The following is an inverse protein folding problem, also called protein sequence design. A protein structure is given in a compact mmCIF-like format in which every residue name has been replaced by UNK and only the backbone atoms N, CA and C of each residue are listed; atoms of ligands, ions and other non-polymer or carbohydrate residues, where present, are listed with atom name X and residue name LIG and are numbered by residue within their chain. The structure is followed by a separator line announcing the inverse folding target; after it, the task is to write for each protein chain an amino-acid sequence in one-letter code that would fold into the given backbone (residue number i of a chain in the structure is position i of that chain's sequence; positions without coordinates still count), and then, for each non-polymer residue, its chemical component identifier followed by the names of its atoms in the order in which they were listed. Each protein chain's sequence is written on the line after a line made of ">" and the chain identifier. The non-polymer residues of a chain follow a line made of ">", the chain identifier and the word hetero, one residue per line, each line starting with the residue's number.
data_IF_045901308237
#
_entry.id   IF_045901308237
#
_cell.length_a   1.000
_cell.length_b   1.000
_cell.length_c   1.000
_cell.angle_alpha   90.00
_cell.angle_beta   90.00
_cell.angle_gamma   90.00
#
_symmetry.space_group_name_H-M   'P 1'
#
loop_
_entity.id
_entity.type
_entity.pdbx_description
1 polymer ?
#
# COMPACT_ATOMS: atom_id res chain seq x y z
N UNK A 1 -22.91 28.09 10.76
CA UNK A 1 -22.70 28.37 9.11
C UNK A 1 -21.16 27.53 8.72
N UNK A 2 -21.73 26.68 8.00
CA UNK A 2 -20.37 25.36 7.96
C UNK A 2 -19.17 26.23 6.78
N UNK A 3 -17.74 26.25 6.51
CA UNK A 3 -16.99 27.28 5.92
C UNK A 3 -16.45 26.16 5.34
N UNK A 4 -17.05 25.89 3.70
CA UNK A 4 -16.47 24.56 2.71
C UNK A 4 -15.19 25.35 2.39
N UNK A 5 -14.25 24.47 2.55
CA UNK A 5 -13.04 24.58 1.99
C UNK A 5 -12.46 24.40 0.55
N UNK A 6 -12.54 25.56 -0.39
CA UNK A 6 -12.55 24.89 -1.97
C UNK A 6 -10.78 24.90 -2.19
N UNK A 7 -10.18 24.12 -1.36
CA UNK A 7 -8.87 24.01 -1.46
C UNK A 7 -8.79 22.86 -2.70
N UNK A 8 -8.04 22.41 -3.90
CA UNK A 8 -7.65 21.87 -5.12
C UNK A 8 -6.85 20.93 -3.87
N UNK A 9 -7.21 19.57 -4.26
CA UNK A 9 -6.64 18.43 -3.41
C UNK A 9 -6.47 17.11 -4.74
N UNK A 10 -5.11 17.04 -5.30
CA UNK A 10 -5.14 16.36 -5.83
C UNK A 10 -4.27 14.95 -5.77
N UNK A 11 -5.04 14.11 -6.65
CA UNK A 11 -4.89 12.76 -6.22
C UNK A 11 -3.23 12.84 -6.75
N UNK A 12 -2.36 12.18 -5.86
CA UNK A 12 -1.23 12.24 -5.63
C UNK A 12 -0.54 10.91 -6.11
N UNK A 13 -1.29 9.76 -5.81
CA UNK A 13 -1.25 8.29 -5.71
C UNK A 13 -2.45 7.69 -6.26
N UNK A 14 -2.38 6.47 -7.13
CA UNK A 14 -3.74 5.48 -7.11
C UNK A 14 -2.61 4.56 -7.80
N UNK A 15 -2.91 3.22 -6.76
CA UNK A 15 -2.82 2.26 -7.31
C UNK A 15 -3.34 0.79 -8.42
N UNK A 16 -2.50 0.11 -9.69
CA UNK A 16 -3.88 -0.54 -10.35
C UNK A 16 -4.92 -1.18 -9.74
N UNK A 17 -5.93 -1.27 -10.33
CA UNK A 17 -6.76 -2.24 -10.36
C UNK A 17 -7.06 -3.49 -10.52
N UNK A 18 -6.11 -4.16 -10.40
CA UNK A 18 -5.57 -5.85 -10.53
C UNK A 18 -5.18 -6.69 -9.15
N UNK A 19 -5.16 -5.83 -8.39
CA UNK A 19 -4.78 -6.48 -7.23
C UNK A 19 -5.41 -5.88 -5.55
N UNK A 20 -5.66 -6.08 -4.69
CA UNK A 20 -5.66 -5.67 -3.38
C UNK A 20 -4.37 -4.75 -2.75
N UNK A 21 -3.91 -3.67 -2.90
CA UNK A 21 -2.60 -2.71 -2.77
C UNK A 21 -3.08 -2.07 -1.14
N UNK A 22 -2.52 -2.22 0.12
CA UNK A 22 -2.23 -1.95 0.96
C UNK A 22 -0.99 -1.64 1.78
N UNK A 23 -1.14 -0.56 2.69
CA UNK A 23 0.02 -0.86 3.32
C UNK A 23 0.25 -1.06 5.24
N UNK A 24 -0.93 -0.56 5.61
CA UNK A 24 -1.26 -0.70 7.13
C UNK A 24 -1.37 0.10 7.85
N UNK A 25 -1.53 0.52 9.23
CA UNK A 25 -2.06 1.47 9.86
C UNK A 25 -0.71 2.71 10.18
N UNK A 26 -0.75 3.83 10.84
CA UNK A 26 0.05 5.19 10.34
C UNK A 26 1.13 5.25 10.94
N UNK A 27 1.49 4.35 11.71
CA UNK A 27 2.76 4.39 12.15
C UNK A 27 4.19 4.61 11.18
N UNK A 28 4.01 3.73 10.33
CA UNK A 28 5.34 4.02 9.35
C UNK A 28 4.66 4.64 8.20
N UNK A 29 5.69 5.44 7.34
CA UNK A 29 5.40 6.16 6.09
C UNK A 29 5.69 5.07 4.81
N UNK A 30 4.75 5.03 3.88
CA UNK A 30 5.02 4.03 2.97
C UNK A 30 5.78 4.60 2.06
N UNK A 31 6.48 6.10 1.91
CA UNK A 31 6.63 7.17 0.65
C UNK A 31 8.76 6.64 1.08
N UNK A 32 8.85 5.89 -0.15
CA UNK A 32 10.74 5.98 0.26
C UNK A 32 10.96 7.91 0.46
N UNK A 33 12.52 7.79 0.68
CA UNK A 33 12.90 9.02 1.49
C UNK A 33 13.33 10.31 0.76
N UNK A 34 12.69 10.02 -0.33
CA UNK A 34 12.55 10.79 -2.21
C UNK A 34 10.92 11.07 -2.23
N UNK A 35 10.39 10.71 -1.97
CA UNK A 35 8.47 11.15 -1.65
C UNK A 35 8.36 10.46 -3.60
N UNK A 36 9.26 9.74 -3.82
CA UNK A 36 9.03 9.16 -5.37
C UNK A 36 8.49 7.42 -5.41
N UNK A 37 8.75 6.39 -4.08
CA UNK A 37 7.41 5.34 -4.22
C UNK A 37 7.18 4.95 -3.30
N UNK A 38 6.28 4.18 -3.48
CA UNK A 38 5.61 3.80 -2.38
C UNK A 38 6.24 2.13 -1.80
N UNK A 39 6.16 1.87 -0.71
CA UNK A 39 6.57 0.62 -0.72
C UNK A 39 4.52 0.18 -0.14
N UNK A 40 4.24 -0.95 -0.66
CA UNK A 40 3.24 -1.62 -0.70
C UNK A 40 2.98 -3.07 -0.59
N UNK A 41 1.60 -3.75 0.35
CA UNK A 41 1.37 -5.24 0.53
C UNK A 41 0.83 -5.38 -0.63
N UNK A 42 0.99 -6.54 -1.55
CA UNK A 42 0.01 -6.63 -2.44
C UNK A 42 -0.40 -8.15 -2.71
N UNK A 43 -2.25 -8.43 -2.27
CA UNK A 43 -2.64 -9.63 -1.97
C UNK A 43 -3.85 -9.60 -2.96
N UNK A 44 -2.97 -10.55 -4.06
CA UNK A 44 -3.65 -11.08 -5.36
C UNK A 44 -5.21 -11.29 -5.81
N UNK A 45 -6.00 -11.59 -4.07
CA UNK A 45 -7.45 -11.57 -4.24
C UNK A 45 -8.05 -9.79 -4.06
N UNK A 46 -7.99 -9.60 -5.06
CA UNK A 46 -8.60 -8.05 -5.27
C UNK A 46 -10.04 -7.75 -4.85
N UNK A 47 -10.67 -9.44 -4.24
CA UNK A 47 -12.33 -9.13 -3.81
C UNK A 47 -12.13 -9.45 -2.52
N UNK A 48 -11.15 -9.85 -1.49
CA UNK A 48 -10.88 -10.46 -0.38
C UNK A 48 -11.76 -9.53 0.66
N UNK A 49 -12.73 -10.21 1.07
CA UNK A 49 -13.54 -9.47 1.93
C UNK A 49 -13.67 -10.14 3.28
N UNK A 50 -12.40 -10.55 4.06
CA UNK A 50 -12.55 -11.56 4.61
C UNK A 50 -11.09 -11.44 5.92
N UNK A 51 -11.04 -11.78 6.67
CA UNK A 51 -9.57 -11.62 7.42
C UNK A 51 -8.87 -12.82 7.03
N UNK A 52 -7.61 -12.12 6.90
CA UNK A 52 -6.60 -13.46 6.33
C UNK A 52 -5.90 -14.92 7.30
N UNK A 53 -5.84 -15.83 6.85
CA UNK A 53 -5.21 -17.14 7.03
C UNK A 53 -3.77 -17.16 6.76
N UNK A 54 -3.06 -17.97 7.60
CA UNK A 54 -1.74 -18.27 7.65
C UNK A 54 -1.33 -19.01 6.11
N UNK A 55 -2.30 -19.13 4.96
CA UNK A 55 -1.86 -19.18 3.74
C UNK A 55 -2.13 -18.16 2.69
N UNK A 56 -2.56 -17.36 3.27
CA UNK A 56 -2.97 -15.83 2.50
C UNK A 56 -1.33 -15.25 2.26
N UNK A 57 -0.59 -15.62 1.01
CA UNK A 57 0.30 -14.55 1.06
C UNK A 57 0.53 -13.34 0.42
N UNK A 58 1.03 -12.23 1.01
CA UNK A 58 1.08 -10.85 0.45
C UNK A 58 2.36 -10.85 -0.35
N UNK A 59 2.63 -10.29 -1.36
CA UNK A 59 3.82 -9.63 -1.66
C UNK A 59 4.13 -8.00 -1.77
N UNK A 60 5.72 -8.10 -0.92
CA UNK A 60 6.19 -6.85 -0.79
C UNK A 60 6.64 -6.25 -2.36
N UNK A 61 6.31 -4.82 -2.31
CA UNK A 61 6.73 -4.78 -3.37
C UNK A 61 6.48 -3.30 -3.35
N UNK A 62 7.65 -3.09 -4.64
CA UNK A 62 7.59 -0.71 -4.64
C UNK A 62 7.04 -0.47 -5.45
N UNK A 63 6.04 0.16 -5.50
CA UNK A 63 5.31 0.84 -6.56
C UNK A 63 5.50 2.44 -6.91
N UNK A 64 5.38 2.27 -8.36
CA UNK A 64 6.02 3.88 -8.59
C UNK A 64 4.85 4.75 -9.28
N UNK A 65 4.24 5.47 -8.62
CA UNK A 65 3.00 6.31 -8.93
C UNK A 65 3.29 6.60 -9.84
N UNK A 66 4.27 7.46 -10.72
CA UNK A 66 4.50 7.91 -12.15
C UNK A 66 4.38 7.26 -13.44
N UNK A 67 5.03 6.01 -12.84
CA UNK A 67 4.74 4.85 -14.32
C UNK A 67 3.51 3.57 -13.78
N UNK A 68 3.04 3.46 -12.73
CA UNK A 68 2.59 2.33 -12.38
C UNK A 68 2.71 1.19 -12.51
N UNK A 69 4.43 0.92 -12.34
CA UNK A 69 5.06 -0.01 -12.03
C UNK A 69 4.57 -0.54 -10.52
N UNK A 70 5.23 -1.75 -10.78
CA UNK A 70 4.79 -2.52 -9.69
C UNK A 70 5.90 -3.36 -9.66
N UNK A 71 7.64 -3.76 -8.35
CA UNK A 71 7.86 -4.14 -8.34
C UNK A 71 8.28 -4.95 -7.19
N UNK A 72 7.80 -6.49 -7.47
CA UNK A 72 8.33 -7.09 -6.03
C UNK A 72 9.29 -7.41 -5.75
N UNK A 73 9.53 -7.20 -4.41
CA UNK A 73 10.90 -7.27 -3.71
C UNK A 73 10.69 -8.51 -2.63
N UNK A 74 9.95 -8.95 -2.21
CA UNK A 74 9.55 -10.13 -1.25
C UNK A 74 8.33 -10.58 -1.41
N UNK A 75 7.95 -11.53 -0.83
CA UNK A 75 6.49 -12.26 0.05
C UNK A 75 6.78 -12.81 1.15
N UNK A 76 5.33 -12.63 2.19
CA UNK A 76 5.18 -13.59 3.50
C UNK A 76 3.48 -13.59 3.09
N UNK A 77 3.66 -14.39 4.22
CA UNK A 77 1.83 -15.10 4.80
C UNK A 77 1.90 -14.37 6.33
N UNK A 78 3.17 -13.82 7.12
CA UNK A 78 2.76 -12.86 8.02
C UNK A 78 2.15 -11.43 7.97
N UNK A 79 1.26 -11.35 7.60
CA UNK A 79 0.54 -9.57 7.64
C UNK A 79 -1.00 -9.95 8.21
N UNK A 80 -1.13 -8.46 8.69
CA UNK A 80 -2.87 -8.29 8.55
C UNK A 80 -3.09 -6.91 8.56
N UNK A 81 -4.46 -6.78 8.03
CA UNK A 81 -5.21 -5.66 7.20
C UNK A 81 -4.22 -4.22 7.81
N UNK A 82 -4.37 -4.46 9.76
CA UNK A 82 -4.16 -3.37 10.60
C UNK A 82 -2.96 -2.68 10.63
N UNK A 83 -1.77 -4.03 10.70
CA UNK A 83 -0.20 -3.74 10.51
C UNK A 83 0.34 -3.84 9.22
N UNK A 84 -0.17 -4.35 8.47
CA UNK A 84 0.91 -5.03 7.55
C UNK A 84 1.46 -6.09 7.65
N UNK A 85 2.82 -6.15 7.26
CA UNK A 85 3.84 -7.15 7.47
C UNK A 85 5.12 -6.51 7.98
N UNK A 86 4.72 -5.31 8.67
CA UNK A 86 6.15 -4.14 9.50
C UNK A 86 7.05 -3.91 7.89
N UNK A 87 6.44 -3.92 6.61
CA UNK A 87 7.76 -3.48 5.81
C UNK A 87 7.86 -2.03 6.14
N UNK A 88 8.94 -1.22 5.76
CA UNK A 88 9.36 -0.21 6.41
C UNK A 88 10.65 0.34 4.73
N UNK A 89 10.67 1.29 4.94
CA UNK A 89 11.80 1.65 3.85
C UNK A 89 13.24 1.85 5.36
N UNK A 90 14.24 1.62 5.02
CA UNK A 90 15.67 1.95 5.61
C UNK A 90 15.44 3.82 5.72
N UNK A 91 16.14 4.07 7.12
CA UNK A 91 16.24 5.41 7.21
C UNK A 91 17.57 5.96 6.46
#
# INVERSE_FOLDING_TARGET
>A
MTKRINIPCPEVARTPDDAMHFFGFHDLCPWDPQDKNLLVLRVADKEMLRMPTAQDEAQVCVWDPATGSVIPVGATTAWNWQQGARQQWLP
#
